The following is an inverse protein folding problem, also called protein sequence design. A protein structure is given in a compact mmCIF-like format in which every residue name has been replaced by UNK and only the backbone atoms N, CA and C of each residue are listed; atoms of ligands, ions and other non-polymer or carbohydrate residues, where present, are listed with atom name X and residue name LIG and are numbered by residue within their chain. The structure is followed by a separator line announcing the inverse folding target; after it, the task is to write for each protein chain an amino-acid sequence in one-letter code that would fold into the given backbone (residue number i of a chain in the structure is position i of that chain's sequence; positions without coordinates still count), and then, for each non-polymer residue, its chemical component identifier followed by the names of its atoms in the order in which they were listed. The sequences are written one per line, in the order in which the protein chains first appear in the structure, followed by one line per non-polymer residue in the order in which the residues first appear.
data_IF_577206474862
#
_entry.id   IF_577206474862
#
_cell.length_a   1.000
_cell.length_b   1.000
_cell.length_c   1.000
_cell.angle_alpha   90.00
_cell.angle_beta   90.00
_cell.angle_gamma   90.00
#
_symmetry.space_group_name_H-M   'P 1'
#
loop_
_entity.id
_entity.type
_entity.pdbx_description
1 polymer ?
#
# COMPACT_ATOMS: atom_id res chain seq x y z
N UNK A 1 -31.32 12.97 -1.61
CA UNK A 1 -30.93 14.35 -1.41
C UNK A 1 -30.34 14.63 -2.55
N UNK A 2 -30.18 16.24 -1.95
CA UNK A 2 -29.78 17.20 -3.46
C UNK A 2 -28.43 17.58 -3.21
N UNK A 3 -27.85 18.74 -3.99
CA UNK A 3 -26.58 19.16 -4.07
C UNK A 3 -26.58 20.44 -3.16
N UNK A 4 -27.77 21.17 -2.91
CA UNK A 4 -27.91 22.10 -1.60
C UNK A 4 -27.94 21.38 -0.21
N UNK A 5 -28.08 20.02 -0.03
CA UNK A 5 -27.96 19.14 1.37
C UNK A 5 -26.54 19.35 1.54
N UNK A 6 -25.61 18.70 0.37
CA UNK A 6 -24.10 18.19 0.66
C UNK A 6 -23.72 19.62 1.25
N UNK A 7 -24.12 21.03 0.29
CA UNK A 7 -22.91 22.04 1.02
C UNK A 7 -23.58 22.46 2.09
N UNK A 8 -24.18 22.21 3.12
CA UNK A 8 -25.22 22.56 4.09
C UNK A 8 -24.05 21.75 5.06
N UNK A 9 -23.77 19.99 4.56
CA UNK A 9 -22.96 19.42 5.40
C UNK A 9 -21.50 19.85 5.57
N UNK A 10 -21.16 20.24 4.50
CA UNK A 10 -19.69 20.58 4.81
C UNK A 10 -20.15 21.65 5.21
N UNK A 11 -20.57 22.65 4.76
CA UNK A 11 -20.39 23.87 5.80
C UNK A 11 -20.37 23.88 7.27
N UNK A 12 -21.42 22.64 7.56
CA UNK A 12 -21.79 22.55 9.54
C UNK A 12 -20.31 21.85 10.10
N UNK A 13 -19.76 20.92 9.12
CA UNK A 13 -18.83 20.35 9.36
C UNK A 13 -17.27 21.21 9.43
N UNK A 14 -17.14 22.24 8.26
CA UNK A 14 -16.20 23.51 7.88
C UNK A 14 -16.32 25.06 8.01
N UNK A 15 -17.07 25.24 9.43
CA UNK A 15 -17.67 26.51 8.77
C UNK A 15 -16.42 27.61 8.08
N UNK A 16 -15.39 27.31 8.51
CA UNK A 16 -14.25 28.77 7.77
C UNK A 16 -13.80 28.26 6.59
N UNK A 17 -13.70 26.74 6.18
CA UNK A 17 -12.87 26.84 4.65
C UNK A 17 -13.72 26.75 3.44
N UNK A 18 -13.33 27.04 2.36
CA UNK A 18 -14.06 27.07 0.95
C UNK A 18 -14.88 25.80 0.81
N UNK A 19 -15.91 25.61 0.81
CA UNK A 19 -16.76 24.15 0.52
C UNK A 19 -15.92 23.57 -0.67
N UNK A 20 -15.83 22.47 -0.62
CA UNK A 20 -15.36 21.37 -1.76
C UNK A 20 -16.52 21.61 -2.53
N UNK A 21 -16.49 21.58 -3.84
CA UNK A 21 -17.20 21.93 -5.01
C UNK A 21 -18.66 21.63 -5.00
N UNK A 22 -19.01 19.88 -5.16
CA UNK A 22 -20.00 19.30 -4.81
C UNK A 22 -20.17 17.84 -4.28
N UNK A 23 -20.21 18.27 -3.12
CA UNK A 23 -20.00 16.96 -2.17
C UNK A 23 -21.45 16.20 -2.30
N UNK A 24 -20.93 14.28 -2.47
CA UNK A 24 -22.24 14.21 -2.16
C UNK A 24 -23.32 13.88 -1.02
N UNK A 25 -24.38 13.75 -1.00
CA UNK A 25 -25.30 14.13 0.23
C UNK A 25 -24.93 12.55 1.10
N UNK A 26 -24.87 12.91 1.85
CA UNK A 26 -24.86 11.65 2.87
C UNK A 26 -26.02 10.46 2.76
N UNK A 27 -27.34 11.09 2.63
CA UNK A 27 -28.60 10.48 2.42
C UNK A 27 -28.69 9.45 1.65
N UNK A 28 -27.83 10.28 0.59
CA UNK A 28 -27.71 9.17 -0.61
C UNK A 28 -27.10 7.86 -0.97
N UNK A 29 -26.05 8.20 0.14
CA UNK A 29 -24.90 7.22 0.02
C UNK A 29 -25.40 6.00 1.24
N UNK A 30 -25.79 6.38 1.98
CA UNK A 30 -26.80 5.36 2.95
C UNK A 30 -27.55 4.59 2.54
N UNK A 31 -28.57 5.12 1.28
CA UNK A 31 -29.40 4.63 0.93
C UNK A 31 -28.84 3.37 -0.22
N UNK A 32 -27.60 3.77 -0.58
CA UNK A 32 -27.02 2.79 -1.79
C UNK A 32 -26.34 1.73 -0.46
N UNK A 33 -25.86 2.02 0.34
CA UNK A 33 -25.39 1.08 1.37
C UNK A 33 -25.78 0.01 2.11
N UNK A 34 -27.39 0.52 2.11
CA UNK A 34 -28.56 0.17 2.63
C UNK A 34 -29.50 -0.81 2.15
N UNK A 35 -28.84 -0.89 0.71
CA UNK A 35 -29.65 -1.84 0.04
C UNK A 35 -28.71 -2.81 -0.65
N UNK A 36 -27.21 -2.74 -0.60
CA UNK A 36 -26.12 -3.49 -1.00
C UNK A 36 -25.32 -4.08 -0.06
N UNK A 37 -25.45 -3.81 1.18
CA UNK A 37 -24.11 -4.28 2.30
C UNK A 37 -25.30 -4.67 3.57
N UNK A 38 -24.70 -5.52 4.48
CA UNK A 38 -24.69 -5.55 5.92
C UNK A 38 -23.68 -5.02 7.01
N UNK A 39 -23.84 -4.33 8.09
CA UNK A 39 -23.05 -3.96 9.29
C UNK A 39 -22.24 -5.19 9.26
N UNK A 40 -20.51 -4.45 9.13
CA UNK A 40 -19.14 -5.51 8.91
C UNK A 40 -18.96 -6.07 7.13
N UNK A 41 -19.64 -5.81 6.56
CA UNK A 41 -19.41 -5.44 5.32
C UNK A 41 -18.45 -4.70 4.90
N UNK A 42 -17.27 -4.93 3.94
CA UNK A 42 -16.19 -4.16 3.46
C UNK A 42 -16.74 -3.08 2.25
N UNK A 43 -16.53 -1.47 2.02
CA UNK A 43 -16.82 -0.39 1.02
C UNK A 43 -15.53 -0.11 0.95
N UNK A 44 -15.63 0.08 -0.62
CA UNK A 44 -14.36 0.59 -1.26
C UNK A 44 -14.58 1.26 -1.80
N UNK A 45 -14.36 2.84 -1.79
CA UNK A 45 -14.49 4.01 -3.09
C UNK A 45 -13.26 4.35 -3.30
N UNK A 46 -12.98 4.15 -4.18
CA UNK A 46 -11.67 4.44 -5.05
C UNK A 46 -11.98 5.66 -5.42
N UNK A 47 -13.09 6.69 -5.65
CA UNK A 47 -12.37 8.21 -5.60
C UNK A 47 -13.41 9.27 -4.51
N UNK A 48 -13.06 8.75 -3.57
CA UNK A 48 -13.27 9.29 -2.17
C UNK A 48 -13.95 10.57 -2.16
N UNK A 49 -13.02 11.65 -2.62
CA UNK A 49 -13.26 13.15 -2.48
C UNK A 49 -13.19 13.92 -1.19
N UNK A 50 -14.76 14.26 -1.12
CA UNK A 50 -14.53 14.81 0.58
C UNK A 50 -14.83 13.47 1.40
N UNK A 51 -14.85 12.47 1.63
CA UNK A 51 -14.83 11.26 2.44
C UNK A 51 -16.53 11.10 2.74
N UNK A 52 -17.28 11.52 2.04
CA UNK A 52 -18.38 10.97 2.23
C UNK A 52 -18.75 9.40 2.44
N UNK A 53 -18.50 8.84 1.50
CA UNK A 53 -18.85 7.49 1.27
C UNK A 53 -18.29 6.52 2.70
N UNK A 54 -17.12 6.84 3.44
CA UNK A 54 -16.14 6.68 4.62
C UNK A 54 -16.80 6.95 5.49
N UNK A 55 -17.82 8.37 5.67
CA UNK A 55 -18.06 8.47 6.69
C UNK A 55 -19.61 7.65 7.05
N UNK A 56 -20.46 7.79 5.89
CA UNK A 56 -21.80 7.00 5.95
C UNK A 56 -21.55 5.65 6.38
N UNK A 57 -20.70 4.29 5.83
CA UNK A 57 -20.04 3.58 6.06
C UNK A 57 -19.87 3.17 7.71
N UNK A 58 -18.60 4.51 7.83
CA UNK A 58 -18.49 4.38 9.26
C UNK A 58 -19.69 4.63 10.15
N UNK A 59 -20.04 4.94 9.98
CA UNK A 59 -21.46 5.57 11.25
C UNK A 59 -22.16 4.74 11.11
N UNK A 60 -22.69 3.56 9.90
CA UNK A 60 -23.42 2.31 9.63
C UNK A 60 -22.54 1.41 10.05
N UNK A 61 -21.45 1.21 10.72
CA UNK A 61 -21.08 -0.16 11.18
C UNK A 61 -20.51 -0.56 10.19
N UNK A 62 -19.80 -0.18 9.25
CA UNK A 62 -19.17 -0.97 7.99
C UNK A 62 -17.63 -0.83 7.94
N UNK A 63 -17.17 -1.24 7.48
CA UNK A 63 -15.53 -1.60 7.39
C UNK A 63 -15.39 -1.00 5.74
N UNK A 64 -14.04 -0.03 5.88
CA UNK A 64 -14.08 0.76 4.48
C UNK A 64 -12.64 1.18 4.16
N UNK A 65 -12.69 0.88 2.84
CA UNK A 65 -11.25 1.44 2.16
C UNK A 65 -11.67 2.51 1.60
N UNK A 66 -10.90 3.48 1.54
CA UNK A 66 -11.40 4.74 0.81
C UNK A 66 -9.84 5.11 0.16
N UNK A 67 -9.84 6.29 -1.10
CA UNK A 67 -8.89 5.81 -1.75
C UNK A 67 -8.82 7.61 -2.69
N UNK A 68 -7.70 8.16 -2.32
CA UNK A 68 -8.13 9.87 -2.97
C UNK A 68 -6.80 10.12 -3.39
N UNK A 69 -6.67 10.70 -4.22
CA UNK A 69 -5.33 11.28 -5.19
C UNK A 69 -5.23 12.78 -4.83
N UNK A 70 -4.03 13.20 -4.27
CA UNK A 70 -3.43 14.85 -3.97
C UNK A 70 -3.87 14.86 -2.43
N UNK A 71 -3.73 16.04 -2.42
CA UNK A 71 -3.69 16.79 -0.86
C UNK A 71 -5.05 16.88 -0.26
N UNK A 72 -6.32 16.24 -1.22
CA UNK A 72 -7.74 16.56 -0.46
C UNK A 72 -8.00 15.22 0.66
N UNK A 73 -7.47 13.68 0.57
CA UNK A 73 -7.23 13.17 1.73
C UNK A 73 -7.13 13.56 2.34
N UNK A 74 -5.70 14.88 3.10
CA UNK A 74 -5.24 15.13 3.87
C UNK A 74 -6.34 16.23 4.25
N UNK A 75 -6.82 16.96 3.66
CA UNK A 75 -7.34 18.21 3.79
C UNK A 75 -8.92 18.20 4.04
N UNK A 76 -9.27 16.95 3.38
CA UNK A 76 -10.70 16.96 3.66
C UNK A 76 -11.48 15.49 4.19
N UNK A 77 -10.62 14.66 3.99
CA UNK A 77 -11.24 13.49 4.06
C UNK A 77 -10.69 12.70 5.90
N UNK A 78 -9.33 13.44 6.18
CA UNK A 78 -9.21 13.05 7.46
C UNK A 78 -9.64 13.95 8.59
N UNK A 79 -10.08 15.24 8.18
CA UNK A 79 -10.49 16.01 9.14
C UNK A 79 -11.72 15.79 9.61
N UNK A 80 -12.58 15.11 8.19
CA UNK A 80 -14.27 14.73 8.50
C UNK A 80 -13.88 13.67 9.20
N UNK A 81 -13.14 12.63 8.98
CA UNK A 81 -13.72 10.79 9.67
C UNK A 81 -12.71 11.26 11.04
N UNK A 82 -11.95 12.17 11.01
CA UNK A 82 -11.82 12.88 12.71
C UNK A 82 -13.46 13.05 13.34
N UNK A 83 -14.17 14.26 12.75
CA UNK A 83 -15.30 14.77 13.65
C UNK A 83 -16.38 13.16 13.43
N UNK A 84 -16.24 12.70 12.52
CA UNK A 84 -17.31 11.39 12.35
C UNK A 84 -16.83 10.40 13.92
N UNK A 85 -15.75 10.18 14.10
CA UNK A 85 -15.06 9.39 14.91
C UNK A 85 -15.22 10.34 16.54
N UNK A 86 -15.55 11.02 16.40
CA UNK A 86 -15.94 11.92 17.60
C UNK A 86 -17.19 12.36 17.86
N UNK A 87 -18.08 11.97 17.11
CA UNK A 87 -19.38 11.54 17.16
C UNK A 87 -20.37 12.58 16.68
N UNK A 88 -19.71 13.71 15.78
CA UNK A 88 -20.62 14.72 15.55
C UNK A 88 -21.47 14.04 14.60
N UNK A 89 -23.14 15.16 14.96
CA UNK A 89 -24.37 14.94 14.80
C UNK A 89 -25.05 15.51 13.37
N UNK A 90 -24.02 16.07 12.06
CA UNK A 90 -24.33 15.94 10.53
C UNK A 90 -25.17 14.75 9.95
N UNK A 91 -25.59 14.86 8.74
CA UNK A 91 -25.68 14.09 8.01
C UNK A 91 -26.85 13.17 8.22
N UNK A 92 -26.27 11.52 8.13
CA UNK A 92 -27.21 10.99 9.04
C UNK A 92 -27.04 10.51 9.96
N UNK A 93 -26.54 11.39 10.90
CA UNK A 93 -26.02 10.81 12.42
C UNK A 93 -26.65 10.53 13.44
N UNK A 94 -28.10 11.20 13.45
CA UNK A 94 -29.45 11.09 14.18
C UNK A 94 -30.09 9.53 13.47
N UNK A 95 -30.39 10.14 12.54
CA UNK A 95 -31.02 8.69 11.76
C UNK A 95 -30.59 7.02 12.12
N UNK A 96 -29.29 7.37 12.39
CA UNK A 96 -28.93 6.09 12.34
C UNK A 96 -28.57 6.05 13.93
N UNK A 97 -28.82 6.87 14.93
CA UNK A 97 -28.45 6.81 16.13
C UNK A 97 -26.55 6.91 16.59
N UNK A 98 -26.15 7.84 15.72
CA UNK A 98 -24.80 7.46 15.65
C UNK A 98 -23.97 8.11 16.74
N UNK A 99 -23.35 7.37 17.51
CA UNK A 99 -22.77 8.21 19.12
C UNK A 99 -20.86 8.49 18.97
N UNK A 100 -20.14 8.41 17.92
CA UNK A 100 -18.94 7.88 17.79
C UNK A 100 -18.47 6.99 18.43
N UNK A 101 -17.00 6.77 17.77
CA UNK A 101 -16.13 5.75 18.32
C UNK A 101 -15.76 5.06 16.81
N UNK A 102 -14.58 4.32 17.03
CA UNK A 102 -13.79 3.47 15.54
C UNK A 102 -12.59 4.35 15.62
N UNK A 103 -12.15 3.91 14.57
CA UNK A 103 -10.75 4.35 13.93
C UNK A 103 -10.67 4.28 12.78
N UNK A 104 -9.43 5.12 12.20
CA UNK A 104 -9.52 4.75 10.83
C UNK A 104 -7.66 4.87 10.58
N UNK A 105 -6.71 4.17 9.57
CA UNK A 105 -5.47 4.32 9.54
C UNK A 105 -6.01 4.76 8.03
N UNK A 106 -4.66 6.09 8.34
CA UNK A 106 -4.32 6.88 7.24
C UNK A 106 -2.66 5.88 6.24
N UNK A 107 -2.89 6.13 5.21
CA UNK A 107 -1.64 5.50 4.75
C UNK A 107 -1.62 6.86 3.03
N UNK A 108 0.03 6.95 2.76
CA UNK A 108 0.24 7.55 1.70
C UNK A 108 1.00 6.37 0.86
N UNK A 109 0.25 5.99 -0.44
CA UNK A 109 1.15 5.55 -1.27
C UNK A 109 2.75 6.21 -1.25
N UNK A 110 3.64 5.00 -1.35
CA UNK A 110 5.10 5.66 -1.60
C UNK A 110 5.42 5.54 -2.83
N UNK A 111 6.15 6.00 -3.62
CA UNK A 111 6.69 6.47 -4.63
C UNK A 111 6.78 4.76 -5.67
N UNK A 112 6.12 4.81 -7.48
CA UNK A 112 6.17 3.79 -7.73
C UNK A 112 7.53 2.71 -7.62
N UNK A 113 7.38 1.57 -7.73
CA UNK A 113 8.73 0.79 -7.45
C UNK A 113 9.23 0.76 -8.92
N UNK A 114 8.85 0.59 -10.28
CA UNK A 114 8.99 1.35 -11.47
C UNK A 114 8.59 2.24 -11.61
N UNK A 115 8.99 2.99 -12.97
CA UNK A 115 9.00 4.00 -13.99
C UNK A 115 7.88 3.77 -14.94
N UNK A 116 7.29 4.60 -16.59
CA UNK A 116 6.44 3.93 -16.92
C UNK A 116 7.62 3.05 -18.26
N UNK A 117 8.91 3.20 -18.50
CA UNK A 117 9.57 2.48 -18.63
C UNK A 117 10.36 1.00 -18.32
N UNK A 118 9.76 1.11 -17.20
CA UNK A 118 9.74 -0.06 -15.95
C UNK A 118 10.90 -0.31 -15.58
N UNK A 119 11.79 0.61 -15.66
CA UNK A 119 13.21 0.75 -14.83
C UNK A 119 12.78 0.82 -12.95
N UNK A 120 13.57 0.93 -12.13
CA UNK A 120 13.34 0.82 -10.97
C UNK A 120 13.71 2.41 -10.68
N UNK A 121 12.68 3.29 -10.20
CA UNK A 121 12.26 4.46 -9.99
C UNK A 121 13.49 4.81 -9.06
N UNK A 122 14.38 6.33 -9.46
CA UNK A 122 15.64 6.44 -8.98
C UNK A 122 15.49 7.04 -7.57
N UNK A 123 14.02 7.03 -6.71
CA UNK A 123 14.26 7.20 -5.20
C UNK A 123 13.77 5.88 -4.14
N UNK A 124 14.01 4.80 -5.38
CA UNK A 124 13.56 3.36 -4.88
C UNK A 124 14.59 3.00 -3.62
N UNK A 125 14.64 2.90 -2.77
CA UNK A 125 15.55 2.11 -1.83
C UNK A 125 15.68 0.49 -1.91
N UNK A 126 16.35 -0.27 -0.75
CA UNK A 126 16.46 -1.55 -0.20
C UNK A 126 14.86 -1.98 -0.20
N UNK A 127 14.02 -1.31 1.11
CA UNK A 127 13.11 -1.24 1.74
C UNK A 127 12.31 -1.16 1.03
N UNK A 128 11.53 -0.28 -0.03
CA UNK A 128 10.18 -0.55 -1.38
C UNK A 128 10.34 -1.86 -1.58
N UNK A 129 11.65 -1.96 -2.36
CA UNK A 129 12.01 -2.57 -3.48
C UNK A 129 11.98 -4.34 -2.82
N UNK A 130 12.38 -4.63 -1.82
CA UNK A 130 12.31 -5.91 -0.39
C UNK A 130 10.90 -5.87 -0.69
N UNK A 131 9.61 -5.38 -0.13
CA UNK A 131 8.75 -5.51 -0.29
C UNK A 131 8.04 -6.17 -1.04
N UNK A 132 8.09 -5.13 -2.36
CA UNK A 132 7.43 -5.06 -3.59
C UNK A 132 8.13 -6.92 -4.58
N UNK A 133 9.16 -7.29 -4.28
CA UNK A 133 10.01 -8.63 -4.05
C UNK A 133 9.39 -9.68 -3.76
N UNK A 134 8.94 -9.49 -2.53
CA UNK A 134 8.90 -10.55 -1.56
C UNK A 134 7.28 -10.39 -1.80
N UNK A 135 6.17 -9.82 -1.97
CA UNK A 135 4.88 -9.61 -2.36
C UNK A 135 5.11 -10.36 -3.68
N UNK A 136 5.34 -10.02 -4.35
CA UNK A 136 5.34 -10.63 -6.25
C UNK A 136 5.72 -11.99 -5.79
N UNK A 137 6.15 -12.38 -5.13
CA UNK A 137 6.74 -13.83 -5.04
C UNK A 137 5.89 -14.72 -3.70
N UNK A 138 5.45 -14.36 -2.61
CA UNK A 138 4.89 -15.30 -1.98
C UNK A 138 3.66 -14.36 -1.75
N UNK A 139 3.04 -13.76 -2.22
CA UNK A 139 1.29 -13.15 -2.09
C UNK A 139 1.42 -12.23 -0.74
N UNK A 140 2.09 -12.64 0.01
CA UNK A 140 2.44 -12.51 1.82
C UNK A 140 3.08 -10.71 1.91
N UNK A 141 2.70 -10.07 2.68
CA UNK A 141 3.37 -8.74 3.19
C UNK A 141 4.50 -9.42 3.51
N UNK A 142 5.34 -8.35 3.42
CA UNK A 142 6.70 -8.10 3.58
C UNK A 142 6.76 -7.40 5.51
N UNK A 143 6.91 -8.17 6.12
CA UNK A 143 7.04 -7.85 7.65
C UNK A 143 8.86 -7.61 8.34
N UNK A 144 9.72 -7.46 7.28
CA UNK A 144 11.17 -7.50 8.13
C UNK A 144 11.59 -6.17 8.09
N UNK A 145 12.83 -6.06 8.52
CA UNK A 145 13.54 -5.05 8.76
C UNK A 145 14.23 -4.51 7.66
N UNK A 146 13.77 -4.85 6.52
CA UNK A 146 14.61 -4.46 5.26
C UNK A 146 16.30 -4.11 5.59
N UNK A 147 16.91 -4.88 6.49
CA UNK A 147 18.49 -4.83 6.62
C UNK A 147 19.29 -5.85 6.39
N UNK A 148 18.51 -6.56 5.72
CA UNK A 148 19.55 -8.40 5.16
C UNK A 148 18.64 -8.23 3.49
N UNK A 149 20.31 -9.00 3.14
CA UNK A 149 19.97 -9.23 1.60
C UNK A 149 18.84 -10.43 1.98
N UNK A 150 18.76 -11.08 3.12
CA UNK A 150 17.90 -12.10 3.07
C UNK A 150 16.23 -11.51 3.57
N UNK A 151 15.40 -11.70 2.39
CA UNK A 151 14.36 -11.33 2.29
C UNK A 151 13.31 -12.47 3.73
N UNK A 152 13.78 -13.61 3.34
CA UNK A 152 13.03 -14.45 4.15
C UNK A 152 13.03 -16.00 3.41
N UNK A 153 11.91 -16.63 4.00
CA UNK A 153 12.26 -18.27 4.02
C UNK A 153 10.44 -17.86 3.77
N UNK A 154 10.25 -18.56 2.28
CA UNK A 154 8.32 -19.31 2.25
C UNK A 154 8.45 -20.33 1.45
N UNK A 155 7.71 -21.20 2.11
CA UNK A 155 7.64 -22.73 1.49
C UNK A 155 8.95 -23.39 1.19
N UNK A 156 9.93 -23.30 2.13
CA UNK A 156 10.91 -23.93 2.34
C UNK A 156 11.89 -23.59 1.29
N UNK A 157 11.86 -21.84 0.48
CA UNK A 157 12.64 -21.33 -0.54
C UNK A 157 13.33 -20.15 0.08
N UNK A 158 14.49 -20.03 0.17
CA UNK A 158 15.16 -18.59 0.37
C UNK A 158 14.88 -17.48 -0.87
N UNK A 159 14.95 -16.62 -0.31
CA UNK A 159 14.43 -15.27 -0.96
C UNK A 159 15.55 -14.02 -1.16
N UNK A 160 16.27 -14.22 -1.82
CA UNK A 160 17.66 -13.12 -1.61
C UNK A 160 17.37 -11.37 -2.50
N UNK A 161 17.54 -11.03 -2.34
CA UNK A 161 17.72 -9.88 -2.92
C UNK A 161 19.14 -8.67 -3.01
N UNK A 162 20.10 -8.80 -4.04
CA UNK A 162 21.52 -7.94 -4.81
C UNK A 162 21.04 -6.59 -4.79
N UNK A 163 21.12 -5.90 -3.73
CA UNK A 163 20.56 -4.23 -3.71
C UNK A 163 22.23 -3.48 -3.20
N UNK A 164 22.83 -2.57 -3.92
CA UNK A 164 23.57 -1.45 -3.47
C UNK A 164 23.81 -0.75 -2.28
N UNK A 165 22.31 -0.52 -1.90
CA UNK A 165 21.84 0.13 -0.35
C UNK A 165 21.87 -0.52 0.80
N UNK A 166 22.64 -2.15 0.99
CA UNK A 166 22.46 -2.95 1.74
C UNK A 166 24.08 -4.04 1.83
N UNK A 167 24.50 -3.39 0.54
CA UNK A 167 25.62 -4.37 0.58
C UNK A 167 26.81 -4.06 0.98
N UNK A 168 27.54 -2.44 1.28
CA UNK A 168 28.17 -1.55 1.94
C UNK A 168 29.01 -0.95 0.73
N UNK A 169 30.31 -0.60 1.13
CA UNK A 169 31.21 0.67 0.37
C UNK A 169 31.77 -0.63 -0.54
N UNK A 170 31.55 -1.98 -0.88
CA UNK A 170 31.89 -2.66 -2.18
C UNK A 170 31.28 -2.16 -3.57
N UNK A 171 32.22 -1.42 -4.14
CA UNK A 171 31.84 -0.86 -5.49
C UNK A 171 33.47 -0.84 -5.95
N UNK A 172 33.29 -0.87 -7.09
CA UNK A 172 32.37 -0.08 -8.64
C UNK A 172 32.09 -1.47 -9.17
N UNK A 173 30.54 -1.16 -9.90
CA UNK A 173 30.03 -2.10 -10.56
C UNK A 173 29.41 -3.21 -10.47
N UNK A 174 29.18 -3.95 -9.43
CA UNK A 174 28.88 -5.41 -9.09
C UNK A 174 28.13 -5.88 -8.11
N UNK A 175 27.97 -4.84 -7.64
CA UNK A 175 27.16 -4.79 -6.05
C UNK A 175 25.43 -6.01 -6.39
N UNK A 176 24.53 -5.64 -7.45
CA UNK A 176 23.73 -6.19 -7.53
C UNK A 176 23.50 -7.50 -9.00
N UNK A 177 25.33 -8.02 -9.11
CA UNK A 177 25.58 -8.61 -9.74
C UNK A 177 25.63 -9.90 -9.16
N UNK A 178 25.43 -11.06 -9.11
CA UNK A 178 25.20 -12.50 -8.59
C UNK A 178 26.89 -13.17 -9.11
N UNK A 179 27.68 -13.06 -7.88
CA UNK A 179 29.21 -13.62 -8.37
C UNK A 179 29.62 -14.34 -7.19
N UNK A 180 30.62 -15.64 -7.12
CA UNK A 180 30.78 -16.50 -6.20
C UNK A 180 30.90 -15.71 -4.91
N UNK A 181 31.73 -14.47 -5.06
CA UNK A 181 32.42 -13.89 -4.00
C UNK A 181 31.29 -13.36 -3.27
N UNK A 182 29.96 -12.94 -3.74
CA UNK A 182 28.66 -12.15 -3.12
C UNK A 182 28.05 -13.25 -2.96
N UNK A 183 27.36 -14.61 -3.45
CA UNK A 183 27.36 -15.85 -2.78
C UNK A 183 27.40 -16.32 -1.82
N UNK A 184 28.75 -16.43 -1.37
CA UNK A 184 29.85 -16.74 -0.14
C UNK A 184 29.78 -15.55 0.99
N UNK A 185 29.02 -14.22 0.64
CA UNK A 185 28.62 -13.50 1.81
C UNK A 185 27.42 -13.38 2.21
N UNK A 186 26.44 -13.91 1.37
CA UNK A 186 24.58 -13.54 1.96
C UNK A 186 24.58 -14.76 2.78
N UNK A 187 23.57 -14.14 4.10
CA UNK A 187 22.82 -15.09 4.64
C UNK A 187 23.50 -16.56 4.37
N UNK A 188 23.74 -17.53 5.15
CA UNK A 188 23.64 -18.86 4.91
C UNK A 188 21.66 -19.74 4.91
N UNK A 189 21.77 -20.45 3.84
CA UNK A 189 20.60 -21.35 4.21
C UNK A 189 20.96 -22.67 3.14
N UNK A 190 20.59 -23.63 3.90
CA UNK A 190 20.62 -25.12 2.99
C UNK A 190 19.24 -26.02 2.55
N UNK A 191 19.21 -24.68 1.25
CA UNK A 191 17.97 -25.00 0.48
C UNK A 191 17.79 -24.27 -0.67
N UNK A 192 16.71 -24.68 -1.64
CA UNK A 192 16.27 -23.95 -3.10
C UNK A 192 16.30 -22.73 -2.62
N UNK A 193 17.04 -21.17 -3.34
CA UNK A 193 17.11 -19.69 -3.21
C UNK A 193 16.77 -19.56 -4.57
N UNK A 194 15.93 -18.61 -4.11
CA UNK A 194 15.67 -17.34 -5.54
C UNK A 194 16.36 -16.35 -5.41
N UNK A 195 17.44 -15.82 -5.73
CA UNK A 195 18.32 -15.09 -5.83
C UNK A 195 17.69 -13.59 -6.87
N UNK A 196 17.57 -12.19 -6.33
CA UNK A 196 16.84 -11.63 -7.77
C UNK A 196 18.53 -10.15 -7.36
N UNK A 197 18.47 -9.98 -8.83
CA UNK A 197 19.93 -9.08 -9.09
C UNK A 197 19.73 -8.33 -10.32
N UNK A 198 20.84 -7.49 -10.87
CA UNK A 198 21.20 -7.26 -12.17
C UNK A 198 21.73 -7.20 -12.93
N UNK A 199 22.09 -8.57 -13.01
CA UNK A 199 22.48 -9.83 -13.40
C UNK A 199 23.09 -10.63 -12.92
N UNK A 200 24.02 -11.83 -13.54
CA UNK A 200 24.56 -13.38 -12.82
C UNK A 200 25.78 -13.61 -13.96
N UNK A 201 26.78 -13.73 -13.10
CA UNK A 201 28.35 -14.10 -13.69
C UNK A 201 28.95 -15.61 -13.17
N UNK A 202 27.30 -16.36 -12.80
CA UNK A 202 27.85 -17.68 -12.30
C UNK A 202 27.19 -18.64 -13.56
N UNK A 203 27.87 -19.91 -13.72
CA UNK A 203 27.61 -20.72 -14.95
C UNK A 203 26.63 -21.46 -14.04
N UNK A 204 25.26 -21.68 -15.63
CA UNK A 204 24.29 -22.19 -14.89
C UNK A 204 24.31 -23.90 -14.18
N UNK A 205 25.49 -24.48 -14.32
CA UNK A 205 25.54 -25.88 -13.58
C UNK A 205 26.45 -25.66 -12.16
N UNK A 206 26.63 -24.22 -12.15
CA UNK A 206 27.16 -23.73 -10.40
C UNK A 206 25.75 -23.63 -9.71
N UNK A 207 24.91 -22.76 -10.96
CA UNK A 207 23.43 -22.44 -9.96
C UNK A 207 22.67 -23.52 -10.15
N UNK A 208 23.01 -24.77 -10.87
CA UNK A 208 22.19 -26.12 -10.34
C UNK A 208 22.66 -26.52 -9.10
N UNK A 209 24.01 -26.91 -9.11
CA UNK A 209 24.93 -27.34 -7.79
C UNK A 209 24.30 -26.93 -6.75
N UNK A 210 24.10 -25.07 -6.48
CA UNK A 210 23.87 -25.06 -5.09
C UNK A 210 22.28 -24.19 -5.13
N UNK A 211 21.58 -24.97 -6.27
CA UNK A 211 19.97 -25.27 -6.18
C UNK A 211 19.42 -23.74 -6.01
N UNK A 212 20.14 -22.48 -7.09
CA UNK A 212 19.57 -21.18 -7.07
C UNK A 212 18.91 -21.09 -8.33
N UNK A 213 17.88 -20.17 -8.21
CA UNK A 213 17.17 -19.79 -9.41
C UNK A 213 17.42 -18.20 -9.21
N UNK A 214 18.24 -17.92 -10.48
CA UNK A 214 18.57 -16.31 -10.70
C UNK A 214 17.15 -15.68 -10.94
N UNK A 215 17.36 -14.35 -10.74
CA UNK A 215 16.09 -13.55 -11.87
C UNK A 215 16.40 -12.35 -11.60
N UNK A 216 16.11 -11.63 -12.85
CA UNK A 216 16.63 -10.28 -13.54
C UNK A 216 15.28 -9.42 -13.16
N UNK A 217 16.13 -8.52 -11.86
CA UNK A 217 15.43 -7.42 -12.15
C UNK A 217 15.59 -6.28 -13.23
N UNK A 218 14.96 -5.39 -13.79
CA UNK A 218 13.23 -5.33 -13.19
C UNK A 218 12.51 -6.20 -14.19
N UNK A 219 12.96 -6.46 -15.15
CA UNK A 219 11.93 -7.76 -16.09
C UNK A 219 11.07 -9.03 -15.34
N UNK A 220 11.68 -9.33 -14.51
CA UNK A 220 11.01 -10.84 -13.78
C UNK A 220 10.06 -10.17 -12.90
N UNK A 221 10.21 -8.78 -12.46
CA UNK A 221 9.36 -8.67 -10.75
C UNK A 221 8.66 -7.46 -11.56
N UNK A 222 8.10 -7.40 -12.63
CA UNK A 222 7.16 -6.46 -12.92
C UNK A 222 5.78 -7.65 -12.49
N UNK A 223 4.91 -6.47 -12.24
CA UNK A 223 3.33 -7.14 -11.50
C UNK A 223 2.71 -7.35 -12.64
N UNK A 224 2.12 -8.33 -13.10
CA UNK A 224 1.15 -9.09 -14.27
C UNK A 224 -0.06 -7.96 -14.59
#
# INVERSE_FOLDING_TARGET
GSNRTSKNEMRALFPDEASFGTPKPESLIERVLHISTVPGDLVLDSFLGSGTTAAVAHKMGRRYIGIEMGEHAVTHCVPRLKKVIEGEQGGISEAVGWKGGGGFRFYRLGDPVFDEEGHISPGIRFAPLAAHVWFIETGVPFTGAADSTLLGIHDGTAYYLLYNGILGDKRPDGGNILTARILAALPPFDGPKIIFGEGCRMSTERLENERITFRQIPYEIKAR
#
